data_IF_824130929565
#
_entry.id   IF_824130929565
#
_cell.length_a   1.000
_cell.length_b   1.000
_cell.length_c   1.000
_cell.angle_alpha   90.00
_cell.angle_beta   90.00
_cell.angle_gamma   90.00
#
_symmetry.space_group_name_H-M   'P 1'
#
loop_
_entity.id
_entity.type
_entity.pdbx_description
1 polymer ?
#
# COMPACT_ATOMS: atom_id res chain seq x y z
N UNK A 1 -13.12 -12.16 -24.47
CA UNK A 1 -11.66 -11.81 -24.02
C UNK A 1 -12.05 -11.25 -22.53
N UNK A 2 -11.51 -11.59 -21.67
CA UNK A 2 -11.62 -11.08 -20.80
C UNK A 2 -10.49 -9.84 -20.57
N UNK A 3 -10.94 -8.89 -19.55
CA UNK A 3 -10.39 -7.44 -19.88
C UNK A 3 -9.59 -7.71 -19.03
N UNK A 4 -8.19 -7.13 -19.38
CA UNK A 4 -6.96 -7.14 -19.09
C UNK A 4 -7.01 -5.90 -17.51
N UNK A 5 -6.01 -6.23 -16.67
CA UNK A 5 -6.60 -5.18 -14.91
C UNK A 5 -5.90 -4.30 -15.18
N UNK A 6 -6.73 -2.88 -15.01
CA UNK A 6 -5.82 -1.53 -15.52
C UNK A 6 -5.11 -1.24 -13.73
N UNK A 7 -3.45 -1.72 -14.07
CA UNK A 7 -2.71 -2.00 -12.81
C UNK A 7 -1.85 -0.84 -13.11
N UNK A 8 -1.34 -0.47 -11.44
CA UNK A 8 -0.22 0.69 -11.76
C UNK A 8 0.44 0.59 -10.53
N UNK A 9 1.87 0.66 -10.57
CA UNK A 9 2.80 0.35 -12.08
C UNK A 9 1.64 -1.30 -12.55
N UNK A 10 1.97 -0.98 -13.82
CA UNK A 10 2.06 -2.23 -14.77
C UNK A 10 3.15 -2.74 -14.22
N UNK A 11 2.99 -4.29 -13.78
CA UNK A 11 3.66 -5.72 -13.57
C UNK A 11 4.75 -6.25 -14.51
N UNK A 12 5.62 -6.27 -14.25
CA UNK A 12 6.67 -7.18 -15.31
C UNK A 12 6.48 -8.02 -16.03
N UNK A 13 5.17 -8.89 -15.83
CA UNK A 13 4.25 -10.06 -16.23
C UNK A 13 3.02 -10.13 -15.76
N UNK A 14 2.34 -10.27 -16.68
CA UNK A 14 0.63 -10.47 -16.33
C UNK A 14 -0.32 -11.54 -17.49
N UNK A 15 -0.40 -12.85 -16.76
CA UNK A 15 -0.52 -13.58 -17.98
C UNK A 15 -2.23 -14.15 -17.34
N UNK A 16 -3.65 -13.57 -17.88
CA UNK A 16 -4.68 -14.01 -18.06
C UNK A 16 -5.10 -15.46 -17.93
N UNK A 17 -5.82 -15.51 -16.92
CA UNK A 17 -7.03 -17.45 -16.91
C UNK A 17 -8.15 -17.03 -16.96
N UNK A 18 -8.93 -17.92 -16.90
CA UNK A 18 -10.47 -18.09 -16.89
C UNK A 18 -10.71 -18.57 -15.63
N UNK A 19 -11.46 -17.86 -14.86
CA UNK A 19 -12.88 -17.76 -13.82
C UNK A 19 -12.43 -16.44 -12.78
N UNK A 20 -12.45 -16.24 -11.92
CA UNK A 20 -12.60 -15.72 -10.71
C UNK A 20 -12.47 -16.30 -9.30
N UNK A 21 -11.46 -15.82 -8.63
CA UNK A 21 -11.80 -15.92 -7.03
C UNK A 21 -12.95 -14.76 -6.55
N UNK A 22 -13.83 -15.37 -5.68
CA UNK A 22 -14.75 -14.19 -5.18
C UNK A 22 -14.27 -14.55 -3.49
N UNK A 23 -14.55 -12.97 -2.54
CA UNK A 23 -14.26 -13.26 -1.38
C UNK A 23 -15.25 -13.32 -0.71
N UNK A 24 -15.04 -14.78 0.11
CA UNK A 24 -16.33 -14.26 1.45
C UNK A 24 -16.58 -14.75 2.65
N UNK A 25 -17.77 -14.91 3.51
CA UNK A 25 -17.45 -15.17 4.61
C UNK A 25 -16.35 -16.04 5.39
N UNK A 26 -16.08 -17.37 4.60
CA UNK A 26 -15.41 -18.12 4.79
C UNK A 26 -13.96 -17.93 4.62
N UNK A 27 -13.58 -16.91 3.48
CA UNK A 27 -12.40 -16.57 2.75
C UNK A 27 -11.63 -16.56 4.29
N UNK A 28 -10.49 -17.29 4.81
CA UNK A 28 -9.54 -16.63 5.68
C UNK A 28 -7.83 -16.24 4.70
N UNK A 29 -7.15 -15.47 5.61
CA UNK A 29 -5.90 -15.38 4.65
C UNK A 29 -4.85 -16.52 5.59
N UNK A 30 -4.20 -17.25 5.16
CA UNK A 30 -3.12 -18.23 5.36
C UNK A 30 -1.85 -17.88 5.15
N UNK A 31 -1.61 -17.85 6.48
CA UNK A 31 0.28 -17.17 6.55
C UNK A 31 0.82 -17.51 8.14
N UNK A 32 2.24 -17.81 7.62
CA UNK A 32 2.67 -18.52 8.68
C UNK A 32 3.26 -17.14 9.70
N UNK A 33 4.28 -17.46 10.67
CA UNK A 33 4.56 -16.24 11.45
C UNK A 33 5.48 -15.25 11.24
N UNK A 34 6.47 -15.95 10.05
CA UNK A 34 7.40 -14.82 9.12
C UNK A 34 6.64 -14.06 7.93
N UNK A 35 5.35 -13.88 7.88
CA UNK A 35 4.55 -13.34 7.43
C UNK A 35 2.99 -12.75 7.70
N UNK A 36 3.13 -13.07 8.82
CA UNK A 36 1.90 -12.49 9.67
C UNK A 36 1.91 -10.97 9.71
N UNK A 37 2.84 -10.20 10.44
CA UNK A 37 2.56 -8.65 10.05
C UNK A 37 1.81 -8.12 8.44
N UNK A 38 2.48 -8.96 7.34
CA UNK A 38 1.49 -8.21 6.48
C UNK A 38 0.29 -8.79 6.10
N UNK A 39 -0.13 -10.44 6.70
CA UNK A 39 -1.56 -11.04 6.74
C UNK A 39 -2.15 -10.04 7.36
N UNK A 40 -2.08 -9.62 8.55
CA UNK A 40 -2.77 -8.39 9.31
C UNK A 40 -3.12 -7.06 8.59
N UNK A 41 -1.73 -6.36 8.04
CA UNK A 41 -2.11 -5.38 7.05
C UNK A 41 -2.82 -5.51 5.65
N UNK A 42 -3.00 -6.67 5.27
CA UNK A 42 -3.58 -6.81 4.14
C UNK A 42 -5.43 -7.37 4.61
N UNK A 43 -5.32 -8.01 5.95
CA UNK A 43 -6.96 -8.01 6.14
C UNK A 43 -7.52 -6.27 6.77
N UNK A 44 -6.73 -6.12 7.24
CA UNK A 44 -6.78 -4.17 7.77
C UNK A 44 -7.26 -3.26 6.56
N UNK A 45 -6.56 -3.91 5.45
CA UNK A 45 -6.90 -2.98 4.25
C UNK A 45 -7.91 -3.36 3.96
N UNK A 46 -8.28 -4.78 4.06
CA UNK A 46 -9.44 -4.84 2.97
C UNK A 46 -10.95 -4.98 3.92
N UNK A 47 -10.65 -5.21 5.13
CA UNK A 47 -12.21 -5.70 6.01
C UNK A 47 -13.10 -4.16 5.98
N UNK A 48 -12.68 -3.21 5.94
CA UNK A 48 -13.43 -2.16 6.33
C UNK A 48 -14.42 -1.53 4.89
N UNK A 49 -13.76 -1.58 3.57
CA UNK A 49 -15.25 -2.08 2.58
C UNK A 49 -15.82 -3.44 2.28
N UNK A 50 -14.84 -4.67 2.76
CA UNK A 50 -16.05 -5.98 2.79
C UNK A 50 -16.67 -5.91 3.95
N UNK A 51 -16.47 -5.71 4.65
CA UNK A 51 -17.30 -6.29 6.06
C UNK A 51 -16.89 -7.78 6.78
N UNK A 52 -15.98 -8.16 5.53
CA UNK A 52 -15.59 -9.87 6.00
C UNK A 52 -14.53 -10.34 6.86
N UNK A 53 -15.00 -11.18 7.44
CA UNK A 53 -13.74 -11.15 9.13
C UNK A 53 -12.50 -11.27 8.72
N UNK A 54 -12.22 -12.58 7.47
CA UNK A 54 -10.80 -12.53 6.77
C UNK A 54 -9.68 -12.79 7.86
N UNK A 55 -10.34 -13.98 8.58
CA UNK A 55 -9.46 -14.30 9.32
C UNK A 55 -7.90 -14.74 9.05
N UNK A 56 -6.90 -14.61 10.16
CA UNK A 56 -5.31 -14.81 9.81
C UNK A 56 -4.93 -16.00 10.77
N UNK A 57 -4.50 -16.98 10.01
CA UNK A 57 -4.07 -18.45 10.25
C UNK A 57 -4.12 -19.27 9.20
N UNK A 58 -4.12 -20.65 10.00
CA UNK A 58 -4.33 -21.92 9.05
C UNK A 58 -6.13 -22.48 9.17
N UNK A 59 -6.39 -22.43 7.69
CA UNK A 59 -7.92 -22.89 8.06
C UNK A 59 -8.13 -23.94 6.77
N UNK A 60 -9.14 -24.73 6.40
CA UNK A 60 -9.16 -25.67 5.07
C UNK A 60 -10.01 -24.63 4.20
N UNK A 61 -10.22 -24.89 3.04
CA UNK A 61 -11.09 -24.09 2.24
C UNK A 61 -10.31 -22.92 1.47
N UNK A 62 -11.29 -22.35 0.68
CA UNK A 62 -10.96 -20.88 -0.01
C UNK A 62 -10.21 -19.99 0.80
N UNK A 63 -9.04 -19.67 0.34
CA UNK A 63 -8.19 -19.16 1.04
C UNK A 63 -7.16 -17.83 0.11
N UNK A 64 -6.77 -16.80 0.80
CA UNK A 64 -5.64 -16.17 0.33
C UNK A 64 -4.20 -16.10 0.96
N UNK A 65 -3.28 -17.21 0.48
CA UNK A 65 -2.04 -17.70 0.65
C UNK A 65 -0.92 -16.82 0.58
N UNK A 66 -0.64 -16.46 1.87
CA UNK A 66 0.87 -15.85 1.86
C UNK A 66 1.91 -16.61 2.36
N UNK A 67 3.05 -16.89 1.94
CA UNK A 67 4.15 -17.39 1.65
C UNK A 67 5.54 -16.67 1.60
N UNK A 68 6.63 -16.75 2.03
CA UNK A 68 7.91 -16.54 1.63
C UNK A 68 8.28 -18.16 0.63
N UNK A 69 9.11 -17.47 -0.08
CA UNK A 69 9.96 -18.55 -1.22
C UNK A 69 11.18 -18.14 -1.59
N UNK A 70 12.11 -18.99 -1.03
CA UNK A 70 13.60 -18.22 -1.34
C UNK A 70 13.91 -18.73 -3.22
N UNK A 71 13.32 -19.91 -3.19
CA UNK A 71 13.31 -20.13 -4.54
C UNK A 71 13.50 -19.53 -5.95
N UNK A 72 12.26 -18.09 -5.59
CA UNK A 72 12.25 -16.99 -6.29
C UNK A 72 13.49 -15.89 -6.00
N UNK A 73 14.10 -15.96 -5.36
CA UNK A 73 15.64 -15.46 -4.99
C UNK A 73 15.40 -14.35 -6.09
N UNK A 74 15.90 -14.92 -7.60
CA UNK A 74 15.75 -14.34 -8.88
C UNK A 74 14.99 -13.09 -8.85
N UNK A 75 13.97 -12.24 -8.53
CA UNK A 75 13.15 -11.74 -8.43
C UNK A 75 13.18 -9.95 -7.22
N UNK A 76 14.29 -10.57 -6.81
CA UNK A 76 14.79 -9.70 -5.82
C UNK A 76 13.76 -9.76 -4.61
N UNK A 77 14.76 -8.71 -3.30
CA UNK A 77 13.48 -8.23 -1.74
C UNK A 77 12.48 -8.00 -2.15
N UNK A 78 11.77 -7.41 -3.80
CA UNK A 78 10.64 -6.29 -3.82
C UNK A 78 9.77 -7.19 -4.78
N UNK A 79 10.14 -8.68 -5.19
CA UNK A 79 9.56 -8.88 -6.41
C UNK A 79 8.55 -10.20 -5.43
N UNK A 80 7.90 -10.65 -6.41
CA UNK A 80 6.92 -11.36 -5.90
C UNK A 80 6.21 -12.37 -7.01
N UNK A 81 5.64 -13.24 -7.28
CA UNK A 81 4.97 -14.07 -7.87
C UNK A 81 3.17 -13.88 -7.16
N UNK A 82 1.55 -13.72 -7.71
CA UNK A 82 0.50 -13.34 -7.46
C UNK A 82 -0.04 -14.54 -8.77
N UNK A 83 -0.51 -15.42 -7.63
CA UNK A 83 -1.26 -16.58 -8.52
C UNK A 83 -3.01 -16.44 -8.33
N UNK A 84 -3.69 -16.12 -9.16
CA UNK A 84 -5.25 -16.51 -8.75
C UNK A 84 -5.94 -17.51 -9.38
N UNK A 85 -6.67 -18.45 -8.57
CA UNK A 85 -7.73 -19.29 -9.20
C UNK A 85 -9.27 -19.07 -8.14
N UNK A 86 -9.81 -20.46 -9.42
CA UNK A 86 -11.13 -19.91 -8.57
C UNK A 86 -10.99 -20.35 -7.15
N UNK A 87 -10.19 -21.37 -6.14
CA UNK A 87 -10.10 -21.64 -5.30
C UNK A 87 -8.84 -20.95 -4.10
N UNK A 88 -7.63 -20.34 -4.48
CA UNK A 88 -6.97 -19.86 -4.15
C UNK A 88 -6.36 -18.64 -4.55
N UNK A 89 -5.84 -17.42 -3.93
CA UNK A 89 -4.82 -16.28 -4.18
C UNK A 89 -3.91 -16.74 -3.52
N UNK A 90 -2.64 -17.55 -4.18
CA UNK A 90 -1.19 -17.16 -3.65
C UNK A 90 -0.45 -15.85 -3.71
N UNK A 91 0.36 -15.27 -2.78
CA UNK A 91 1.23 -14.66 -2.91
C UNK A 91 2.43 -15.00 -2.39
N UNK A 92 3.71 -15.31 -3.11
CA UNK A 92 4.66 -16.01 -2.93
C UNK A 92 6.06 -14.21 -3.11
N UNK A 93 7.22 -14.65 -2.30
CA UNK A 93 8.00 -13.26 -2.44
C UNK A 93 9.18 -14.10 -1.58
N UNK A 94 10.65 -13.54 -2.38
CA UNK A 94 11.68 -14.06 -1.95
C UNK A 94 11.99 -13.61 -0.39
N UNK A 95 10.89 -12.59 0.24
CA UNK A 95 11.51 -11.42 1.54
C UNK A 95 9.84 -10.82 1.86
N UNK A 96 9.75 -10.75 2.75
CA UNK A 96 7.98 -9.89 3.24
C UNK A 96 7.85 -8.51 2.88
N UNK A 97 8.94 -7.75 1.79
CA UNK A 97 8.45 -6.35 1.29
C UNK A 97 7.73 -6.92 -0.31
N UNK A 98 7.77 -7.97 -0.83
CA UNK A 98 7.74 -8.74 -1.97
C UNK A 98 5.89 -9.21 -2.05
N UNK A 99 6.10 -9.57 -0.38
CA UNK A 99 4.23 -9.88 -0.09
C UNK A 99 3.64 -9.09 -0.26
N UNK A 100 4.22 -7.66 0.75
CA UNK A 100 3.35 -6.43 1.26
C UNK A 100 3.06 -5.67 -0.47
N UNK A 101 4.03 -5.76 -1.68
CA UNK A 101 3.51 -5.20 -2.96
C UNK A 101 2.62 -6.33 -3.68
N UNK A 102 2.67 -7.39 -3.59
CA UNK A 102 1.89 -8.31 -4.09
C UNK A 102 0.18 -8.26 -3.41
N UNK A 103 0.18 -7.58 -1.77
CA UNK A 103 -1.12 -7.62 -1.70
C UNK A 103 -1.72 -5.94 -2.17
N UNK A 104 -0.52 -5.19 -2.63
CA UNK A 104 -1.02 -4.09 -2.83
C UNK A 104 -1.80 -4.38 -4.31
N UNK A 105 -0.88 -4.94 -5.30
CA UNK A 105 -1.60 -5.94 -6.45
C UNK A 105 -2.95 -6.17 -6.74
N UNK A 106 -2.85 -7.81 -5.57
CA UNK A 106 -4.25 -7.60 -5.29
C UNK A 106 -5.28 -6.76 -5.14
N UNK A 107 -5.24 -5.81 -3.83
CA UNK A 107 -5.79 -4.64 -3.42
C UNK A 107 -6.29 -4.04 -4.91
N UNK A 108 -5.53 -4.14 -6.40
CA UNK A 108 -6.13 -2.92 -7.18
C UNK A 108 -6.68 -4.09 -8.55
N UNK A 109 -6.74 -5.88 -7.90
CA UNK A 109 -7.58 -6.63 -8.69
C UNK A 109 -9.09 -6.69 -8.30
N UNK A 110 -9.29 -5.83 -7.33
CA UNK A 110 -10.18 -5.90 -6.56
C UNK A 110 -11.23 -4.46 -7.22
N UNK A 111 -12.67 -4.94 -7.41
CA UNK A 111 -13.59 -3.52 -7.83
C UNK A 111 -13.03 -1.91 -6.82
N UNK A 112 -13.13 -0.59 -7.64
CA UNK A 112 -12.56 0.06 -6.80
C UNK A 112 -13.36 0.67 -5.39
N UNK A 113 -14.47 0.08 -4.66
CA UNK A 113 -14.76 -0.01 -3.92
C UNK A 113 -14.37 -0.18 -2.58
N UNK A 114 -13.21 -1.38 -2.67
CA UNK A 114 -11.96 -1.36 -1.97
C UNK A 114 -11.66 -0.60 -1.20
N UNK A 115 -11.47 0.62 -1.71
CA UNK A 115 -11.04 1.86 -0.59
C UNK A 115 -12.02 2.17 0.44
N UNK A 116 -13.02 2.29 0.00
CA UNK A 116 -13.93 2.57 0.76
C UNK A 116 -13.55 2.18 2.69
N UNK A 117 -13.76 3.43 3.39
CA UNK A 117 -13.37 3.03 4.68
C UNK A 117 -14.87 2.45 5.64
N UNK A 118 -16.23 1.90 5.04
CA UNK A 118 -17.15 1.54 5.27
C UNK A 118 -17.46 0.09 4.32
N UNK A 119 -18.39 -0.68 4.97
CA UNK A 119 -18.90 -1.56 3.95
C UNK A 119 -19.65 -1.08 3.13
N UNK A 120 -19.61 -1.72 1.95
CA UNK A 120 -20.49 -1.85 0.35
C UNK A 120 -20.95 -2.84 0.65
N UNK A 121 -22.95 -2.57 0.86
CA UNK A 121 -23.66 -3.28 0.83
C UNK A 121 -23.83 -3.70 -1.31
N UNK A 122 -23.96 -5.17 -1.24
CA UNK A 122 -24.21 -5.71 -2.27
C UNK A 122 -23.09 -5.70 -3.35
N UNK A 123 -21.92 -5.51 -2.80
CA UNK A 123 -20.76 -5.02 -3.70
C UNK A 123 -20.05 -7.41 -3.77
N UNK A 124 -20.08 -7.31 -5.08
CA UNK A 124 -19.12 -8.57 -5.61
C UNK A 124 -17.66 -8.74 -5.37
N UNK A 125 -16.56 -9.37 -4.58
CA UNK A 125 -15.58 -8.73 -4.21
C UNK A 125 -15.06 -10.10 -4.91
N UNK A 126 -14.88 -9.74 -6.47
CA UNK A 126 -14.45 -10.81 -7.00
C UNK A 126 -13.21 -10.44 -7.83
N UNK A 127 -12.09 -11.04 -8.05
CA UNK A 127 -10.69 -11.24 -8.31
C UNK A 127 -10.58 -12.19 -9.57
N UNK A 128 -10.48 -11.38 -10.89
CA UNK A 128 -9.90 -12.31 -12.13
C UNK A 128 -8.88 -13.47 -12.01
N UNK A 129 -9.15 -14.90 -12.61
CA UNK A 129 -8.02 -15.16 -11.97
C UNK A 129 -7.31 -14.67 -13.36
N UNK A 130 -5.92 -14.95 -12.51
CA UNK A 130 -4.46 -14.44 -13.51
C UNK A 130 -3.36 -15.13 -12.67
N UNK A 131 -1.51 -15.14 -13.25
CA UNK A 131 -0.54 -15.30 -12.81
C UNK A 131 0.29 -13.92 -13.45
N UNK A 132 0.81 -13.42 -12.11
CA UNK A 132 1.53 -11.85 -12.29
C UNK A 132 3.20 -12.37 -12.00
N UNK A 133 3.72 -11.89 -12.27
CA UNK A 133 5.62 -11.91 -12.04
C UNK A 133 5.65 -10.88 -11.83
N UNK A 134 6.15 -9.85 -10.74
CA UNK A 134 6.12 -8.57 -10.75
C UNK A 134 7.86 -8.18 -9.91
N UNK A 135 8.73 -7.22 -10.54
CA UNK A 135 9.73 -6.91 -9.80
C UNK A 135 10.07 -5.57 -10.00
N UNK A 136 10.56 -4.19 -8.87
CA UNK A 136 11.12 -3.31 -9.55
C UNK A 136 11.92 -3.15 -10.43
N UNK A 137 11.56 -1.92 -11.49
CA UNK A 137 12.86 -1.70 -12.26
C UNK A 137 14.23 -1.12 -11.56
N UNK A 138 13.57 -0.20 -10.34
CA UNK A 138 14.43 1.21 -9.27
C UNK A 138 14.27 -0.03 -8.35
N UNK A 139 15.46 0.26 -7.59
CA UNK A 139 15.55 0.34 -6.24
C UNK A 139 15.05 1.09 -5.09
N UNK A 140 15.12 2.33 -5.63
CA UNK A 140 14.86 3.95 -5.11
C UNK A 140 13.61 4.03 -6.06
N UNK A 141 12.47 4.54 -4.96
CA UNK A 141 11.32 4.78 -5.67
C UNK A 141 10.34 5.88 -4.31
N UNK A 142 11.30 6.84 -4.36
CA UNK A 142 10.76 8.17 -3.42
C UNK A 142 9.99 9.41 -3.46
N UNK A 143 9.24 9.80 -3.21
CA UNK A 143 8.69 10.81 -2.59
C UNK A 143 8.99 11.59 -1.63
N UNK A 144 9.10 12.97 -1.72
CA UNK A 144 9.45 14.26 -1.15
C UNK A 144 8.44 15.00 -0.35
N UNK A 145 7.93 15.03 0.62
CA UNK A 145 7.05 16.11 1.25
C UNK A 145 7.56 16.66 2.05
N UNK A 146 7.40 18.42 1.30
CA UNK A 146 7.98 19.65 2.10
C UNK A 146 6.97 20.01 3.33
N UNK A 147 7.68 19.57 4.46
CA UNK A 147 6.74 20.24 5.45
C UNK A 147 6.31 21.43 6.14
N UNK A 148 8.08 22.04 6.25
CA UNK A 148 8.76 23.13 6.24
C UNK A 148 8.08 24.63 5.62
N UNK A 149 7.58 24.49 4.10
CA UNK A 149 6.94 26.01 4.11
C UNK A 149 5.33 26.05 4.51
N UNK A 150 4.60 24.70 4.42
CA UNK A 150 3.19 24.48 4.74
C UNK A 150 3.19 23.33 5.37
N UNK A 151 3.14 23.37 6.84
CA UNK A 151 2.50 22.25 7.84
C UNK A 151 1.23 21.43 7.30
N UNK A 152 2.04 19.84 7.37
CA UNK A 152 0.50 19.03 6.94
C UNK A 152 0.53 18.08 8.20
N UNK A 153 -0.79 18.23 8.42
CA UNK A 153 -0.99 17.37 9.94
C UNK A 153 -0.65 16.10 9.40
N UNK A 154 -0.69 15.24 11.16
CA UNK A 154 -0.63 14.04 11.04
C UNK A 154 -1.12 12.74 10.10
N UNK A 155 -2.54 13.49 9.86
CA UNK A 155 -3.94 12.20 9.27
C UNK A 155 -3.50 12.79 7.79
N UNK A 156 -3.12 14.04 7.40
CA UNK A 156 -2.57 14.31 6.04
C UNK A 156 -1.44 13.13 5.20
N UNK A 157 -0.56 13.27 6.40
CA UNK A 157 1.21 12.34 6.44
C UNK A 157 0.51 11.27 6.90
N UNK A 158 -0.22 10.35 7.26
CA UNK A 158 -0.46 8.85 7.22
C UNK A 158 -1.08 8.96 5.82
N UNK A 159 -2.24 9.64 5.39
CA UNK A 159 -3.08 9.10 3.98
C UNK A 159 -1.99 9.51 3.23
N UNK A 160 -1.02 10.05 2.55
CA UNK A 160 -0.07 10.17 1.60
C UNK A 160 1.07 8.89 1.81
N UNK A 161 1.16 8.22 3.01
CA UNK A 161 2.23 7.33 3.11
C UNK A 161 1.46 6.03 2.69
N UNK A 162 -0.01 5.97 2.80
CA UNK A 162 -0.57 4.46 2.53
C UNK A 162 -1.35 4.52 0.73
N UNK A 163 -0.96 6.20 0.19
CA UNK A 163 -1.24 6.35 -1.64
C UNK A 163 0.10 5.55 -2.34
N UNK A 164 1.71 6.29 -1.22
CA UNK A 164 2.82 5.76 -1.83
C UNK A 164 2.80 4.50 -1.45
N UNK A 165 2.30 3.33 -0.56
CA UNK A 165 2.36 2.18 -0.60
C UNK A 165 2.01 1.48 -1.51
N UNK A 166 0.51 2.38 -1.64
CA UNK A 166 -0.46 1.86 -2.91
C UNK A 166 0.42 1.24 -4.07
N UNK A 167 1.35 2.30 -4.32
CA UNK A 167 1.97 2.34 -5.67
C UNK A 167 3.34 2.32 -5.66
N UNK A 168 3.39 1.21 -4.24
CA UNK A 168 5.03 0.68 -4.42
C UNK A 168 5.90 1.46 -4.19
N UNK A 169 5.90 2.78 -3.75
CA UNK A 169 7.19 3.66 -3.26
C UNK A 169 7.73 2.97 -2.12
N UNK A 170 8.78 3.35 -2.28
CA UNK A 170 9.80 2.50 -0.76
C UNK A 170 10.24 3.54 -0.13
N UNK A 171 10.41 4.75 -0.46
CA UNK A 171 11.00 6.00 -0.13
C UNK A 171 10.32 6.84 0.81
N UNK A 172 10.18 7.65 1.77
CA UNK A 172 9.49 8.89 1.96
C UNK A 172 10.93 9.81 3.05
N UNK A 173 11.12 10.96 1.66
CA UNK A 173 11.72 11.99 2.40
C UNK A 173 11.12 12.94 2.55
N UNK A 174 11.14 13.03 4.05
CA UNK A 174 10.46 14.51 4.94
C UNK A 174 11.02 15.34 5.09
N UNK A 175 11.05 16.26 4.35
CA UNK A 175 11.64 17.55 4.51
C UNK A 175 10.92 18.43 5.96
N UNK A 176 11.17 18.29 6.87
CA UNK A 176 11.58 18.86 8.20
C UNK A 176 11.54 19.85 9.00
N UNK A 177 12.16 20.88 7.99
CA UNK A 177 12.83 22.11 8.35
C UNK A 177 13.18 23.47 7.25
N UNK A 178 12.80 24.37 7.50
CA UNK A 178 12.67 25.17 6.15
C UNK A 178 13.17 26.97 7.34
N UNK A 179 13.19 28.22 6.22
CA UNK A 179 13.31 29.51 7.11
C UNK A 179 12.16 29.51 7.78
N UNK A 180 10.83 29.50 7.15
CA UNK A 180 9.84 29.42 7.40
C UNK A 180 9.02 28.22 8.40
N UNK A 181 9.75 27.21 8.70
CA UNK A 181 9.88 27.40 10.10
C UNK A 181 10.46 25.23 10.42
N UNK A 182 10.47 25.26 11.55
CA UNK A 182 10.43 23.75 12.24
C UNK A 182 9.46 23.00 12.71
N UNK A 183 9.55 21.29 11.93
CA UNK A 183 8.68 20.47 12.67
C UNK A 183 8.84 19.80 13.00
N UNK A 184 9.76 19.24 14.06
CA UNK A 184 10.53 17.78 14.74
C UNK A 184 10.57 18.30 15.48
N UNK A 185 10.03 17.86 17.12
CA UNK A 185 10.67 18.24 18.68
C UNK A 185 12.48 17.67 18.25
N UNK A 186 12.86 18.96 19.12
CA UNK A 186 14.30 18.35 19.74
C UNK A 186 13.96 18.98 21.25
N UNK A 187 14.24 17.92 22.02
CA UNK A 187 14.18 17.72 23.35
C UNK A 187 15.01 19.53 24.35
N UNK A 188 16.41 18.91 23.52
CA UNK A 188 17.51 20.14 23.95
C UNK A 188 16.60 21.15 23.61
N UNK A 189 16.31 21.64 22.57
CA UNK A 189 15.93 23.15 21.87
C UNK A 189 14.38 23.22 22.08
N UNK A 190 13.98 23.30 23.01
CA UNK A 190 12.17 23.39 22.83
C UNK A 190 11.99 24.69 22.10
N UNK A 191 12.76 25.61 21.74
CA UNK A 191 12.40 27.26 21.36
C UNK A 191 11.81 26.70 20.10
N UNK A 192 12.64 25.42 19.40
CA UNK A 192 12.79 24.96 17.92
C UNK A 192 11.32 25.24 17.26
N UNK A 193 10.37 24.07 18.16
CA UNK A 193 9.01 24.20 18.47
C UNK A 193 8.24 25.23 18.64
N UNK A 194 8.14 25.70 20.01
CA UNK A 194 7.45 26.98 20.83
C UNK A 194 7.78 28.01 20.28
N UNK A 195 8.46 28.50 19.44
CA UNK A 195 8.68 29.56 18.33
C UNK A 195 9.03 29.20 16.66
N UNK A 196 9.81 28.46 16.59
CA UNK A 196 10.13 27.73 15.11
C UNK A 196 9.11 27.51 14.08
N UNK A 197 8.15 26.73 14.82
CA UNK A 197 7.01 26.34 14.11
C UNK A 197 5.96 26.77 13.54
N UNK A 198 5.77 28.26 14.31
CA UNK A 198 5.19 29.36 13.37
C UNK A 198 5.56 30.62 13.13
N UNK A 199 4.64 31.25 11.98
CA UNK A 199 5.49 32.56 11.32
C UNK A 199 4.17 33.32 11.28
N UNK A 200 4.11 34.76 11.26
CA UNK A 200 2.83 35.52 11.63
C UNK A 200 1.94 35.49 10.33
N UNK A 201 2.45 35.58 8.90
CA UNK A 201 2.15 35.19 7.62
C UNK A 201 2.41 34.59 6.27
N UNK A 202 2.38 34.37 6.02
CA UNK A 202 2.94 33.66 4.37
C UNK A 202 2.98 34.52 2.95
N UNK A 203 3.77 34.78 2.19
CA UNK A 203 3.89 35.19 0.73
C UNK A 203 2.52 34.98 0.44
N UNK A 204 1.36 35.73 -0.19
CA UNK A 204 0.84 35.10 -1.05
C UNK A 204 1.06 36.04 -2.27
N UNK A 205 1.71 37.00 -2.97
CA UNK A 205 2.05 37.55 -4.05
C UNK A 205 3.60 37.55 -4.34
N UNK A 206 4.45 38.25 -5.20
CA UNK A 206 5.28 38.39 -5.03
C UNK A 206 5.71 39.85 -4.37
N UNK A 207 6.46 40.84 -3.43
CA UNK A 207 6.90 41.89 -3.23
C UNK A 207 6.77 42.87 -4.15
N UNK A 208 5.38 43.37 -4.98
CA UNK A 208 5.85 44.49 -5.90
C UNK A 208 5.94 45.36 -5.61
N UNK A 209 7.39 46.14 -5.91
CA UNK A 209 7.95 47.39 -5.90
C UNK A 209 7.05 48.30 -5.83
N UNK A 210 6.09 49.25 -5.31
CA UNK A 210 5.37 49.79 -5.81
C UNK A 210 5.37 50.75 -4.29
N UNK A 211 5.17 52.12 -4.40
CA UNK A 211 6.41 52.73 -5.07
C UNK A 211 6.91 53.61 -4.19
#
# INVERSE_FOLDING_TARGET
MVPTPALIPIPAKLTPRSGSFALGATTSIAAGDDVRVPAELLRDQLRPATGLPLQVGSRTGSRIALALDPSLGGLGEEGYRLTVTADEVAIRAPKPAGIRHGSQTLRQLLPSDIYRRAPVAGASWAIPALEIEDRPGFAWRGSHLDVGRHFMPKEFVLKHLDLLALHKFNVFHWHLTEDQGWRIEIKKYPKLTAVGAFRKDSMTAPRTKDP
#
